data_IF_714986187521
#
_entry.id   IF_714986187521
#
_cell.length_a   1.000
_cell.length_b   1.000
_cell.length_c   1.000
_cell.angle_alpha   90.00
_cell.angle_beta   90.00
_cell.angle_gamma   90.00
#
_symmetry.space_group_name_H-M   'P 1'
#
loop_
_entity.id
_entity.type
_entity.pdbx_description
1 polymer ?
#
# COMPACT_ATOMS: atom_id res chain seq x y z
N UNK A 1 -76.94 20.15 -6.97
CA UNK A 1 -75.95 19.32 -6.07
C UNK A 1 -75.26 18.74 -7.30
N UNK A 2 -74.13 18.22 -6.44
CA UNK A 2 -72.45 17.86 -6.80
C UNK A 2 -72.38 17.40 -8.39
N UNK A 3 -71.22 17.63 -8.60
CA UNK A 3 -70.17 17.45 -9.71
C UNK A 3 -69.68 15.78 -9.77
N UNK A 4 -69.20 15.50 -10.29
CA UNK A 4 -67.72 15.86 -11.39
C UNK A 4 -67.09 15.26 -12.62
N UNK A 5 -66.43 16.59 -13.18
CA UNK A 5 -64.71 15.67 -13.52
C UNK A 5 -64.98 15.25 -15.17
N UNK A 6 -64.60 15.39 -16.37
CA UNK A 6 -63.45 15.04 -17.20
C UNK A 6 -62.34 13.88 -17.18
N UNK A 7 -62.34 13.23 -17.48
CA UNK A 7 -60.86 12.18 -17.06
C UNK A 7 -60.20 12.60 -18.16
N UNK A 8 -59.05 13.23 -17.30
CA UNK A 8 -57.54 13.86 -17.85
C UNK A 8 -56.48 12.80 -18.09
N UNK A 9 -56.28 12.17 -19.32
CA UNK A 9 -55.16 11.55 -19.64
C UNK A 9 -53.95 11.52 -19.26
N UNK A 10 -53.56 11.17 -18.08
CA UNK A 10 -52.10 11.51 -17.13
C UNK A 10 -51.11 10.88 -18.37
N UNK A 11 -50.05 10.98 -18.70
CA UNK A 11 -48.81 10.44 -19.41
C UNK A 11 -47.80 10.20 -18.36
N UNK A 12 -47.88 8.94 -18.09
CA UNK A 12 -46.86 8.89 -17.11
C UNK A 12 -45.34 8.77 -18.06
N UNK A 13 -44.65 10.04 -17.96
CA UNK A 13 -42.85 9.82 -18.48
C UNK A 13 -42.59 8.77 -17.25
N UNK A 14 -42.06 8.05 -17.95
CA UNK A 14 -40.90 6.69 -16.99
C UNK A 14 -39.85 7.59 -16.86
N UNK A 15 -39.15 8.12 -15.76
CA UNK A 15 -37.82 8.44 -15.37
C UNK A 15 -37.02 6.95 -15.56
N UNK A 16 -36.60 6.18 -16.34
CA UNK A 16 -35.55 5.47 -16.17
C UNK A 16 -34.41 5.78 -15.14
N UNK A 17 -34.00 5.99 -13.91
CA UNK A 17 -33.17 6.18 -13.20
C UNK A 17 -32.13 5.11 -13.67
N UNK A 18 -30.60 5.73 -14.63
CA UNK A 18 -29.79 4.86 -14.72
C UNK A 18 -28.38 4.84 -12.81
N UNK A 19 -28.94 3.96 -12.56
CA UNK A 19 -27.95 4.05 -11.10
C UNK A 19 -26.65 3.95 -11.38
N UNK A 20 -25.83 4.48 -12.42
CA UNK A 20 -24.22 4.54 -12.34
C UNK A 20 -23.63 3.76 -10.57
N UNK A 21 -23.42 2.84 -10.72
CA UNK A 21 -22.98 2.06 -9.92
C UNK A 21 -21.74 2.54 -9.75
N UNK A 22 -20.80 3.63 -8.96
CA UNK A 22 -19.33 3.37 -8.77
C UNK A 22 -19.28 2.27 -8.53
N UNK A 23 -17.92 1.74 -9.53
CA UNK A 23 -17.73 0.94 -9.31
C UNK A 23 -16.94 0.80 -8.24
N UNK A 24 -16.71 0.19 -7.30
CA UNK A 24 -15.90 -0.11 -6.14
C UNK A 24 -14.53 -0.60 -6.78
N UNK A 25 -13.63 0.03 -6.54
CA UNK A 25 -12.34 0.27 -7.03
C UNK A 25 -11.94 -0.76 -5.77
N UNK A 26 -11.83 -2.64 -5.75
CA UNK A 26 -10.94 -3.73 -5.32
C UNK A 26 -9.88 -2.95 -4.96
N UNK A 27 -9.55 -3.32 -3.41
CA UNK A 27 -8.24 -3.04 -2.75
C UNK A 27 -7.14 -3.27 -3.37
N UNK A 28 -5.85 -2.97 -3.37
CA UNK A 28 -4.75 -3.13 -4.46
C UNK A 28 -4.52 -5.05 -3.99
N UNK A 29 -4.24 -5.41 -4.20
CA UNK A 29 -3.13 -6.33 -4.09
C UNK A 29 -1.60 -6.75 -3.76
N UNK A 30 -0.81 -7.42 -3.60
CA UNK A 30 0.72 -6.92 -4.18
C UNK A 30 0.91 -7.24 -5.08
N UNK A 31 0.26 -8.31 -5.95
CA UNK A 31 0.41 -8.33 -7.88
C UNK A 31 -0.28 -7.48 -8.42
N UNK A 32 -1.30 -6.43 -8.28
CA UNK A 32 -2.11 -5.52 -8.78
C UNK A 32 -0.78 -4.47 -8.67
N UNK A 33 -0.44 -3.87 -7.18
CA UNK A 33 -0.01 -3.02 -7.11
C UNK A 33 1.88 -3.03 -8.07
N UNK A 34 1.91 -4.27 -8.79
CA UNK A 34 3.15 -4.16 -9.78
C UNK A 34 2.90 -3.61 -11.02
N UNK A 35 1.56 -3.93 -11.23
CA UNK A 35 1.09 -3.50 -12.80
C UNK A 35 1.52 -2.41 -13.06
N UNK A 36 2.18 -2.23 -14.07
CA UNK A 36 2.58 -1.20 -15.26
C UNK A 36 4.18 -0.50 -14.73
N UNK A 37 4.54 -1.33 -13.43
CA UNK A 37 5.88 -0.55 -13.44
C UNK A 37 7.05 -0.70 -14.76
N UNK A 38 7.44 0.65 -14.42
CA UNK A 38 8.44 1.02 -15.26
C UNK A 38 9.37 1.23 -14.64
N UNK A 39 10.97 1.04 -15.42
CA UNK A 39 12.01 1.52 -14.96
C UNK A 39 12.21 3.08 -15.60
N UNK A 40 12.44 3.90 -14.27
CA UNK A 40 12.34 5.66 -14.53
C UNK A 40 13.69 5.94 -14.31
N UNK A 41 14.18 6.91 -15.18
CA UNK A 41 15.70 7.34 -15.56
C UNK A 41 15.48 8.65 -14.18
N UNK A 42 16.78 9.46 -14.39
CA UNK A 42 16.67 10.75 -13.84
C UNK A 42 17.03 10.68 -11.86
N UNK A 43 16.44 9.44 -11.38
CA UNK A 43 16.11 9.54 -10.01
C UNK A 43 16.90 9.37 -8.97
N UNK A 44 18.74 9.84 -9.78
CA UNK A 44 19.93 9.42 -9.00
C UNK A 44 20.48 8.62 -8.65
N UNK A 45 21.42 8.29 -7.62
CA UNK A 45 22.37 6.85 -7.60
C UNK A 45 22.14 6.24 -6.08
N UNK A 46 21.33 6.65 -5.22
CA UNK A 46 21.13 6.30 -4.10
C UNK A 46 20.70 4.84 -3.91
N UNK A 47 21.40 4.14 -3.17
CA UNK A 47 21.42 2.37 -3.34
C UNK A 47 21.31 2.29 -2.02
N UNK A 48 20.93 0.73 -2.04
CA UNK A 48 20.95 -0.27 -0.10
C UNK A 48 20.45 -1.50 -0.78
N UNK A 49 21.76 -2.19 -0.53
CA UNK A 49 21.82 -3.93 -0.69
C UNK A 49 21.36 -4.53 -0.13
N UNK A 50 20.12 -5.19 -0.27
CA UNK A 50 19.45 -5.93 0.03
C UNK A 50 19.59 -7.65 -0.02
N UNK A 51 19.21 -8.30 1.00
CA UNK A 51 18.97 -9.61 0.92
C UNK A 51 18.28 -10.36 -0.34
N UNK A 52 19.04 -10.35 -1.35
CA UNK A 52 18.16 -10.88 -2.45
C UNK A 52 19.08 -11.40 -3.61
N UNK A 53 18.87 -12.91 -4.60
CA UNK A 53 19.83 -13.24 -5.12
C UNK A 53 19.60 -12.73 -6.93
N UNK A 54 18.81 -12.12 -7.01
CA UNK A 54 18.21 -11.31 -8.16
C UNK A 54 18.87 -10.15 -8.35
N UNK A 55 19.79 -9.61 -9.12
CA UNK A 55 20.13 -8.55 -9.51
C UNK A 55 18.93 -7.27 -10.23
N UNK A 56 17.96 -7.60 -11.03
CA UNK A 56 16.68 -7.12 -11.21
C UNK A 56 15.98 -7.01 -10.08
N UNK A 57 15.37 -7.55 -8.83
CA UNK A 57 14.91 -7.11 -7.95
C UNK A 57 15.72 -5.89 -7.46
N UNK A 58 16.92 -6.07 -7.23
CA UNK A 58 17.52 -5.27 -6.24
C UNK A 58 17.82 -3.70 -7.18
N UNK A 59 17.50 -3.95 -8.59
CA UNK A 59 17.06 -2.60 -9.23
C UNK A 59 15.83 -2.14 -8.82
N UNK A 60 14.84 -2.75 -8.83
CA UNK A 60 13.95 -2.48 -8.80
C UNK A 60 13.78 -1.81 -6.70
N UNK A 61 14.30 -2.36 -6.15
CA UNK A 61 13.85 -2.21 -4.71
C UNK A 61 14.93 -0.81 -4.69
N UNK A 62 16.13 -0.64 -5.57
CA UNK A 62 16.35 1.01 -5.45
C UNK A 62 15.84 2.17 -5.97
N UNK A 63 15.09 1.71 -7.55
CA UNK A 63 14.06 2.63 -7.67
C UNK A 63 13.18 2.59 -6.98
N UNK A 64 12.77 1.69 -6.01
CA UNK A 64 11.05 2.08 -4.84
C UNK A 64 11.97 3.32 -3.99
N UNK A 65 13.44 3.02 -2.97
CA UNK A 65 13.96 3.56 -2.21
C UNK A 65 13.99 5.00 -2.48
N UNK A 66 14.68 5.37 -3.96
CA UNK A 66 14.69 6.42 -3.95
C UNK A 66 13.40 7.67 -4.22
N UNK A 67 12.49 6.94 -5.23
CA UNK A 67 10.97 7.28 -4.58
C UNK A 67 10.60 7.35 -3.28
N UNK A 68 10.57 7.05 -2.36
CA UNK A 68 10.26 6.94 -1.45
C UNK A 68 11.05 8.38 -0.33
N UNK A 69 12.29 8.54 -0.62
CA UNK A 69 12.90 9.69 -0.36
C UNK A 69 12.54 10.71 -1.51
N UNK A 70 11.93 10.75 -2.63
CA UNK A 70 11.36 11.35 -3.26
C UNK A 70 9.75 11.99 -3.14
N UNK A 71 9.54 11.41 -1.96
CA UNK A 71 7.78 11.27 -1.50
C UNK A 71 6.79 10.46 -2.59
N UNK A 72 7.40 9.94 -3.63
CA UNK A 72 6.22 9.88 -5.03
C UNK A 72 6.07 8.28 -3.81
N UNK A 73 4.75 8.15 -3.26
CA UNK A 73 4.85 6.61 -2.51
C UNK A 73 3.85 5.64 -3.57
N UNK A 74 3.39 6.30 -4.21
CA UNK A 74 2.61 4.89 -5.37
C UNK A 74 3.37 4.28 -6.46
N UNK A 75 4.55 5.53 -6.43
CA UNK A 75 5.40 4.60 -7.85
C UNK A 75 5.96 3.81 -6.88
N UNK A 76 6.72 4.38 -5.73
CA UNK A 76 7.51 3.76 -4.74
C UNK A 76 6.58 2.11 -4.42
N UNK A 77 5.60 2.00 -4.05
CA UNK A 77 4.74 0.87 -3.60
C UNK A 77 4.77 0.28 -4.92
N UNK A 78 4.28 0.52 -6.14
CA UNK A 78 4.37 -0.47 -7.73
C UNK A 78 6.34 -1.15 -7.95
N UNK A 79 7.11 -0.16 -7.76
CA UNK A 79 8.44 -0.78 -7.75
C UNK A 79 8.83 -1.81 -7.08
N UNK A 80 8.27 -1.46 -5.42
CA UNK A 80 8.63 -2.52 -4.33
C UNK A 80 7.68 -3.98 -4.44
N UNK A 81 6.56 -3.75 -5.00
CA UNK A 81 5.92 -4.75 -5.44
C UNK A 81 6.36 -5.19 -6.63
N UNK A 82 7.03 -4.91 -8.22
CA UNK A 82 7.83 -5.34 -9.13
C UNK A 82 8.93 -5.95 -8.56
N UNK A 83 9.78 -5.67 -7.52
CA UNK A 83 11.09 -6.40 -7.11
C UNK A 83 10.76 -7.51 -6.36
N UNK A 84 9.45 -7.18 -5.41
CA UNK A 84 8.64 -8.76 -4.95
C UNK A 84 8.28 -9.72 -5.60
N UNK A 85 7.29 -9.42 -6.71
CA UNK A 85 7.41 -9.98 -7.97
C UNK A 85 8.58 -10.77 -9.19
N UNK A 86 9.92 -10.20 -9.28
CA UNK A 86 10.51 -10.31 -9.30
C UNK A 86 11.52 -11.85 -8.33
N UNK A 87 11.99 -11.18 -7.44
CA UNK A 87 12.24 -12.20 -6.25
C UNK A 87 11.18 -12.25 -5.41
N UNK A 88 10.38 -13.32 -5.63
CA UNK A 88 9.12 -13.51 -3.87
C UNK A 88 10.19 -13.76 -2.72
N UNK A 89 11.70 -14.47 -2.72
CA UNK A 89 11.98 -14.72 -1.59
C UNK A 89 12.93 -12.76 -1.00
N UNK A 90 12.68 -11.92 -1.72
CA UNK A 90 12.88 -10.54 -1.20
C UNK A 90 12.39 -10.62 -0.14
N UNK A 91 12.69 -10.09 1.01
CA UNK A 91 11.75 -9.37 2.35
C UNK A 91 11.71 -8.27 2.04
N UNK A 92 13.10 -7.53 2.12
CA UNK A 92 13.06 -6.22 2.12
C UNK A 92 12.24 -5.53 0.83
N UNK A 93 11.59 -5.90 0.32
CA UNK A 93 11.05 -5.64 -1.12
C UNK A 93 9.60 -5.46 -0.57
N UNK A 94 8.96 -6.65 0.31
CA UNK A 94 8.12 -6.81 1.01
C UNK A 94 8.20 -5.97 2.02
N UNK A 95 9.29 -5.51 2.45
CA UNK A 95 8.84 -4.58 3.75
C UNK A 95 8.84 -3.10 2.96
N UNK A 96 9.40 -3.17 1.81
CA UNK A 96 9.12 -1.53 1.34
C UNK A 96 7.77 -1.26 0.74
N UNK A 97 7.09 -1.91 0.23
CA UNK A 97 5.34 -2.10 -0.15
C UNK A 97 5.00 -1.51 1.19
N UNK A 98 5.31 -2.53 2.15
CA UNK A 98 4.50 -2.07 3.25
C UNK A 98 4.68 -0.91 4.25
N UNK A 99 5.84 -0.43 3.98
CA UNK A 99 6.52 0.97 4.11
C UNK A 99 5.41 1.99 4.01
N UNK A 100 5.54 2.36 3.02
CA UNK A 100 4.64 3.10 1.74
C UNK A 100 3.62 3.30 1.60
N UNK A 101 2.78 2.22 1.84
CA UNK A 101 1.62 2.00 1.69
C UNK A 101 0.83 2.21 3.56
N UNK A 102 2.29 2.39 4.59
CA UNK A 102 1.59 2.97 6.08
C UNK A 102 1.50 4.17 5.60
N UNK A 103 0.87 4.78 7.21
CA UNK A 103 0.89 5.84 7.21
C UNK A 103 1.99 6.68 7.30
N UNK A 104 1.61 7.99 6.79
CA UNK A 104 3.48 8.56 7.11
C UNK A 104 2.55 10.35 7.44
N UNK A 105 3.71 11.00 7.81
CA UNK A 105 3.95 12.14 8.60
C UNK A 105 2.22 13.53 7.88
N UNK A 106 2.24 13.45 6.12
CA UNK A 106 1.52 14.29 5.58
C UNK A 106 -0.08 13.15 5.28
N UNK A 107 -0.39 11.55 5.61
CA UNK A 107 -1.18 10.87 5.27
C UNK A 107 -1.22 9.96 6.44
N UNK A 108 -2.54 9.78 6.57
CA UNK A 108 -2.76 8.49 7.58
C UNK A 108 -3.03 7.70 6.77
N UNK A 109 -3.08 5.70 7.61
CA UNK A 109 -3.26 5.14 6.51
C UNK A 109 -4.69 4.96 5.82
N UNK A 110 -4.56 4.98 4.52
CA UNK A 110 -5.77 3.93 3.83
C UNK A 110 -6.42 3.56 3.97
N UNK A 111 -7.65 3.27 4.39
CA UNK A 111 -8.39 2.35 4.76
C UNK A 111 -8.02 1.05 3.53
N UNK A 112 -8.02 1.80 2.34
CA UNK A 112 -7.81 0.50 1.37
C UNK A 112 -6.65 -0.24 1.02
N UNK A 113 -5.57 0.53 1.82
CA UNK A 113 -4.19 0.10 1.30
C UNK A 113 -3.91 -0.58 2.39
N UNK A 114 -4.43 -0.83 3.86
CA UNK A 114 -4.15 -1.37 4.87
C UNK A 114 -3.91 -2.82 4.72
N UNK A 115 -5.06 -3.56 3.77
CA UNK A 115 -4.93 -5.15 3.64
C UNK A 115 -3.62 -5.08 2.64
N UNK A 116 -3.36 -4.58 1.93
CA UNK A 116 -2.42 -4.94 1.11
C UNK A 116 -0.62 -4.80 2.02
N UNK A 117 -0.82 -3.71 2.72
CA UNK A 117 0.41 -3.54 3.30
C UNK A 117 0.37 -4.37 4.90
N UNK A 118 -0.37 -4.88 5.36
CA UNK A 118 -0.45 -5.54 6.34
C UNK A 118 0.34 -7.68 5.53
N UNK A 119 -0.45 -7.61 4.85
CA UNK A 119 0.52 -9.07 3.82
C UNK A 119 1.35 -9.02 3.65
N UNK A 120 2.05 -7.72 2.53
CA UNK A 120 3.41 -7.50 2.42
C UNK A 120 4.33 -7.61 3.53
N UNK A 121 3.59 -6.98 4.99
CA UNK A 121 4.50 -6.92 6.29
C UNK A 121 4.63 -8.53 6.41
N UNK A 122 3.55 -8.90 6.80
CA UNK A 122 3.67 -10.69 7.17
C UNK A 122 4.19 -11.74 6.66
N UNK A 123 4.50 -11.30 4.68
CA UNK A 123 5.35 -11.92 4.02
C UNK A 123 6.88 -11.47 4.21
N UNK A 124 6.99 -10.07 4.63
CA UNK A 124 8.44 -9.52 5.10
C UNK A 124 9.16 -10.22 6.44
N UNK A 125 8.42 -10.35 7.33
CA UNK A 125 8.40 -11.51 8.27
C UNK A 125 8.47 -12.57 8.40
N UNK A 126 7.63 -13.56 7.37
CA UNK A 126 8.21 -14.76 7.06
C UNK A 126 9.71 -14.99 6.96
N UNK A 127 10.03 -14.08 6.14
CA UNK A 127 11.61 -14.14 4.89
C UNK A 127 12.61 -13.44 5.99
N UNK A 128 12.33 -12.95 6.82
CA UNK A 128 13.54 -12.32 8.17
C UNK A 128 14.28 -12.79 8.40
N UNK A 129 14.04 -14.35 9.10
CA UNK A 129 15.29 -14.86 9.43
C UNK A 129 16.16 -15.74 8.32
N UNK A 130 16.15 -15.40 7.17
CA UNK A 130 16.94 -15.66 6.59
C UNK A 130 18.02 -14.20 5.72
N UNK A 131 17.66 -13.28 6.50
CA UNK A 131 18.27 -12.15 6.04
C UNK A 131 19.40 -11.75 6.81
N UNK A 132 20.30 -10.33 6.40
CA UNK A 132 20.89 -9.81 7.60
C UNK A 132 20.22 -9.23 8.98
N UNK A 133 21.01 -9.08 9.88
CA UNK A 133 20.50 -8.40 11.39
C UNK A 133 19.64 -7.30 11.25
N UNK A 134 20.43 -6.06 10.18
CA UNK A 134 19.86 -4.99 10.22
C UNK A 134 18.18 -5.29 9.19
N UNK A 135 18.78 -6.20 8.71
CA UNK A 135 17.05 -5.88 7.42
C UNK A 135 15.95 -6.73 8.50
N UNK A 136 16.49 -8.03 9.58
CA UNK A 136 15.54 -7.96 10.69
C UNK A 136 15.09 -7.66 11.86
N UNK A 137 16.37 -6.23 11.79
CA UNK A 137 15.37 -5.61 12.50
C UNK A 137 14.54 -4.70 12.17
N UNK A 138 14.76 -4.08 10.92
CA UNK A 138 13.70 -3.20 10.27
C UNK A 138 12.69 -3.37 9.52
N UNK A 139 12.47 -4.69 9.89
CA UNK A 139 11.15 -5.71 9.56
C UNK A 139 10.55 -5.67 10.64
N UNK A 140 11.32 -6.13 11.74
CA UNK A 140 10.92 -6.04 13.48
C UNK A 140 10.21 -4.66 13.83
N UNK A 141 11.01 -3.73 13.53
CA UNK A 141 10.47 -2.22 13.73
C UNK A 141 9.35 -1.90 13.05
N UNK A 142 9.18 -1.92 11.69
CA UNK A 142 7.97 -2.14 10.62
C UNK A 142 6.76 -2.54 11.74
N UNK A 143 6.61 -4.00 12.16
CA UNK A 143 5.79 -4.79 12.45
C UNK A 143 5.09 -3.87 13.44
N UNK A 144 5.90 -3.42 14.37
CA UNK A 144 5.43 -2.75 15.77
C UNK A 144 4.24 -1.57 15.29
N UNK A 145 4.44 -0.79 14.21
CA UNK A 145 3.77 0.32 13.67
C UNK A 145 2.42 -0.56 12.97
N UNK A 146 2.06 -1.83 13.18
CA UNK A 146 1.03 -2.19 12.16
C UNK A 146 0.19 -2.69 13.13
N UNK A 147 -1.14 -2.54 13.31
CA UNK A 147 -2.00 -3.30 14.62
C UNK A 147 -2.84 -4.64 14.31
N UNK A 148 -2.55 -4.65 13.07
CA UNK A 148 -3.60 -5.51 12.19
C UNK A 148 -4.01 -4.86 11.03
N UNK A 149 -4.48 -5.56 9.84
CA UNK A 149 -4.85 -5.97 8.46
C UNK A 149 -5.93 -4.01 8.42
N UNK A 150 -6.49 -3.83 9.43
CA UNK A 150 -7.18 -2.69 9.36
C UNK A 150 -6.33 -1.11 9.44
N UNK A 151 -7.18 0.08 8.73
CA UNK A 151 -6.35 0.97 9.08
C UNK A 151 -7.72 1.60 10.34
N UNK A 152 -6.45 2.02 11.93
CA UNK A 152 -7.29 2.70 12.51
C UNK A 152 -7.19 4.04 12.61
N UNK A 153 -8.09 4.61 13.17
CA UNK A 153 -7.66 6.16 13.33
C UNK A 153 -7.31 7.14 13.52
N UNK A 154 -6.41 7.89 13.06
CA UNK A 154 -5.49 8.57 13.23
C UNK A 154 -4.74 9.18 14.81
N UNK A 155 -6.06 9.33 15.91
CA UNK A 155 -5.44 9.54 17.25
C UNK A 155 -5.77 8.01 18.35
N UNK A 156 -5.97 6.95 17.55
CA UNK A 156 -5.46 5.33 18.11
C UNK A 156 -3.96 4.87 17.65
N UNK A 157 -3.39 5.62 16.67
CA UNK A 157 -1.70 5.42 16.10
C UNK A 157 -0.87 5.57 17.36
N UNK A 158 -0.75 6.57 18.01
CA UNK A 158 0.03 7.40 18.87
C UNK A 158 0.98 5.75 19.31
N UNK A 159 0.27 5.05 20.27
CA UNK A 159 1.09 3.74 20.51
C UNK A 159 1.78 2.84 19.81
N UNK A 160 1.68 2.80 18.46
CA UNK A 160 1.69 2.12 17.55
C UNK A 160 3.26 2.98 16.93
N UNK A 161 2.96 4.11 16.63
CA UNK A 161 4.55 5.22 16.33
C UNK A 161 4.95 5.12 17.19
N UNK A 162 5.14 5.13 18.63
CA UNK A 162 5.98 5.07 19.47
C UNK A 162 6.87 4.26 19.99
N UNK A 163 6.01 3.11 19.08
CA UNK A 163 6.60 1.69 19.41
C UNK A 163 7.66 1.38 18.57
N UNK A 164 7.45 1.78 17.49
CA UNK A 164 7.70 1.53 15.86
C UNK A 164 8.98 2.66 16.36
N UNK A 165 9.10 3.94 16.53
CA UNK A 165 10.23 4.65 17.06
C UNK A 165 11.32 4.23 17.80
N UNK A 166 11.05 3.49 18.70
CA UNK A 166 11.33 3.07 19.82
C UNK A 166 12.21 1.46 19.19
N UNK A 167 11.09 1.04 18.77
CA UNK A 167 12.19 -0.11 17.87
C UNK A 167 13.37 0.18 16.38
N UNK A 168 13.03 1.54 15.92
CA UNK A 168 14.09 2.10 14.61
C UNK A 168 15.21 2.49 15.84
N UNK A 169 15.14 3.24 17.12
CA UNK A 169 16.04 3.34 17.84
C UNK A 169 17.11 2.61 18.38
N UNK A 170 16.87 1.24 18.07
CA UNK A 170 17.49 -0.08 18.44
C UNK A 170 17.99 -0.71 17.95
N UNK A 171 17.32 -0.56 16.35
CA UNK A 171 18.24 -1.55 14.96
C UNK A 171 19.19 -1.23 14.52
#
# INVERSE_FOLDING_TARGET
MRAPLPLALLLLLALAGTSATAAEHAAPTLDSLADGAVLLDGLGTQERKVTTASPQAQVWFNQGLRLTYGFNHDEAARSFAQAARVDPTCAMCFWGVALVLGPNYNMPMLAENAPAAWDALQRARQLAPRTTSVEQALITALTQRYPGPEALPPEKMAPFNEAYAAAMAAA
#
